data_IF_712646916861
#
_entry.id   IF_712646916861
#
_cell.length_a   1.000
_cell.length_b   1.000
_cell.length_c   1.000
_cell.angle_alpha   90.00
_cell.angle_beta   90.00
_cell.angle_gamma   90.00
#
_symmetry.space_group_name_H-M   'P 1'
#
loop_
_entity.id
_entity.type
_entity.pdbx_description
1 polymer ?
#
# COMPACT_ATOMS: atom_id res chain seq x y z
N UNK A 1 0.94 21.66 15.88
CA UNK A 1 -0.63 20.58 16.16
C UNK A 1 -0.24 19.96 14.52
N UNK A 2 0.26 18.98 14.33
CA UNK A 2 0.22 18.27 13.28
C UNK A 2 -0.95 17.57 13.02
N UNK A 3 -1.73 18.03 11.77
CA UNK A 3 -3.44 17.76 11.33
C UNK A 3 -2.86 16.22 11.14
N UNK A 4 -3.64 15.19 11.60
CA UNK A 4 -3.51 14.24 11.04
C UNK A 4 -4.91 13.77 9.53
N UNK A 5 -4.57 13.26 8.71
CA UNK A 5 -5.02 12.98 7.65
C UNK A 5 -5.28 14.20 6.75
N UNK A 6 -4.42 15.24 6.94
CA UNK A 6 -4.33 16.60 5.71
C UNK A 6 -4.01 15.82 4.16
N UNK A 7 -3.89 14.79 3.46
CA UNK A 7 -3.62 14.04 2.95
C UNK A 7 -4.69 13.29 2.22
N UNK A 8 -5.69 13.18 3.17
CA UNK A 8 -6.63 12.54 2.51
C UNK A 8 -8.10 12.97 1.66
N UNK A 9 -8.27 14.68 2.29
CA UNK A 9 -8.84 14.99 1.31
C UNK A 9 -8.50 15.85 -0.19
N UNK A 10 -7.01 16.00 -0.56
CA UNK A 10 -6.53 16.20 -1.24
C UNK A 10 -6.61 15.40 -2.08
N UNK A 11 -6.11 13.56 -1.51
CA UNK A 11 -6.67 12.34 -2.44
C UNK A 11 -7.72 12.19 -2.97
N UNK A 12 -8.69 12.62 -2.42
CA UNK A 12 -10.08 12.35 -3.03
C UNK A 12 -10.77 13.12 -3.52
N UNK A 13 -10.66 15.10 -3.26
CA UNK A 13 -10.71 15.35 -4.34
C UNK A 13 -10.43 15.45 -5.82
N UNK A 14 -9.10 14.89 -5.78
CA UNK A 14 -8.16 15.42 -6.90
C UNK A 14 -8.74 13.99 -7.72
N UNK A 15 -9.13 12.27 -7.07
CA UNK A 15 -9.73 11.22 -7.53
C UNK A 15 -10.80 11.58 -8.26
N UNK A 16 -11.70 12.33 -7.88
CA UNK A 16 -13.02 12.62 -7.62
C UNK A 16 -13.29 13.63 -9.20
N UNK A 17 -12.32 14.60 -8.94
CA UNK A 17 -12.00 15.49 -10.10
C UNK A 17 -11.60 14.43 -11.45
N UNK A 18 -10.40 13.96 -11.37
CA UNK A 18 -10.20 13.35 -12.69
C UNK A 18 -11.10 12.67 -13.42
N UNK A 19 -12.28 11.57 -12.33
CA UNK A 19 -13.14 10.73 -13.06
C UNK A 19 -14.70 11.54 -13.43
N UNK A 20 -14.52 12.80 -13.31
CA UNK A 20 -15.55 14.02 -14.11
C UNK A 20 -16.19 13.31 -14.76
N UNK A 21 -17.48 13.11 -14.25
CA UNK A 21 -18.95 12.45 -15.31
C UNK A 21 -18.43 11.29 -16.03
N UNK A 22 -17.51 10.06 -15.39
CA UNK A 22 -17.29 8.79 -15.89
C UNK A 22 -17.84 8.15 -14.70
N UNK A 23 -18.67 7.02 -15.08
CA UNK A 23 -18.88 5.50 -14.52
C UNK A 23 -17.44 4.29 -14.22
N UNK A 24 -17.77 3.87 -13.12
CA UNK A 24 -16.92 2.80 -13.41
C UNK A 24 -17.68 1.59 -13.18
N UNK A 25 -17.71 0.89 -13.74
CA UNK A 25 -18.17 -0.48 -13.10
C UNK A 25 -16.91 -0.91 -11.81
N UNK A 26 -16.09 -1.21 -11.70
CA UNK A 26 -15.12 -1.15 -10.94
C UNK A 26 -14.32 -0.10 -10.12
N UNK A 27 -13.83 -0.14 -8.83
CA UNK A 27 -12.57 0.78 -8.33
C UNK A 27 -11.87 0.07 -7.37
N UNK A 28 -10.76 0.33 -7.54
CA UNK A 28 -9.49 -0.45 -6.70
C UNK A 28 -8.52 0.29 -6.10
N UNK A 29 -8.25 0.33 -4.91
CA UNK A 29 -7.58 1.75 -4.08
C UNK A 29 -5.75 0.70 -4.41
N UNK A 30 -4.95 1.97 -5.05
CA UNK A 30 -3.64 0.79 -4.89
C UNK A 30 -2.83 1.61 -3.69
N UNK A 31 -1.64 1.18 -2.53
CA UNK A 31 -1.61 1.38 -1.73
C UNK A 31 -0.70 1.22 -1.34
N UNK A 32 0.66 2.17 -1.34
CA UNK A 32 1.94 1.63 -0.80
C UNK A 32 2.67 3.00 -0.09
N UNK A 33 2.16 2.66 1.17
CA UNK A 33 3.12 3.01 2.10
C UNK A 33 3.07 2.55 4.07
N UNK A 34 4.13 2.81 4.55
CA UNK A 34 4.39 1.99 5.88
C UNK A 34 5.63 2.52 6.63
N UNK A 35 6.53 3.17 5.71
CA UNK A 35 7.82 3.46 6.44
C UNK A 35 8.18 4.40 7.52
N UNK A 36 7.30 5.08 7.26
CA UNK A 36 6.69 6.13 8.49
C UNK A 36 6.38 5.78 9.58
N UNK A 37 5.68 4.80 9.64
CA UNK A 37 4.98 3.81 10.84
C UNK A 37 5.95 3.24 11.12
N UNK A 38 6.77 2.64 10.47
CA UNK A 38 7.86 1.59 11.05
C UNK A 38 9.25 2.58 11.55
N UNK A 39 9.45 3.40 11.30
CA UNK A 39 10.17 4.50 11.35
C UNK A 39 10.06 5.39 13.22
N UNK A 40 8.77 5.81 12.81
CA UNK A 40 8.05 6.39 14.20
C UNK A 40 7.66 5.38 15.44
N UNK A 41 7.64 3.99 15.21
CA UNK A 41 7.30 3.06 15.79
C UNK A 41 5.60 2.77 16.07
N UNK A 42 5.38 3.45 15.44
CA UNK A 42 3.55 3.29 15.18
C UNK A 42 2.65 1.73 14.46
N UNK A 43 4.06 0.93 14.31
CA UNK A 43 3.40 -0.76 13.86
C UNK A 43 2.15 -1.16 14.55
N UNK A 44 2.09 -0.87 15.75
CA UNK A 44 0.29 -1.99 16.76
C UNK A 44 -0.65 -0.74 16.11
N UNK A 45 0.06 0.33 15.72
CA UNK A 45 -2.14 1.33 14.98
C UNK A 45 -1.84 0.89 13.65
N UNK A 46 -1.13 0.65 12.98
CA UNK A 46 -1.16 0.61 11.39
C UNK A 46 -1.85 -0.12 10.69
N UNK A 47 -2.57 -1.46 11.55
CA UNK A 47 -3.54 -2.04 10.24
C UNK A 47 -4.86 -1.23 11.09
N UNK A 48 -5.69 -0.88 12.35
CA UNK A 48 -6.44 -0.52 12.80
C UNK A 48 -6.76 1.25 12.14
N UNK A 49 -5.60 1.54 11.81
CA UNK A 49 -5.53 3.30 10.94
C UNK A 49 -5.86 3.26 9.35
N UNK A 50 -5.29 1.65 8.85
CA UNK A 50 -5.36 1.17 7.46
C UNK A 50 -6.74 1.15 7.20
N UNK A 51 -7.43 0.36 8.41
CA UNK A 51 -9.12 -0.40 8.33
C UNK A 51 -10.29 0.95 7.84
N UNK A 52 -9.46 2.14 8.86
CA UNK A 52 -10.03 3.49 8.88
C UNK A 52 -10.08 4.03 7.54
N UNK A 53 -9.21 4.08 7.09
CA UNK A 53 -8.90 4.78 5.92
C UNK A 53 -9.74 4.66 4.62
N UNK A 54 -9.91 2.98 4.58
CA UNK A 54 -10.16 2.13 3.58
C UNK A 54 -12.03 2.15 3.73
N UNK A 55 -12.39 2.19 4.97
CA UNK A 55 -13.57 2.35 5.80
C UNK A 55 -14.02 3.67 5.27
N UNK A 56 -13.55 4.96 5.32
CA UNK A 56 -13.64 5.97 4.98
C UNK A 56 -13.76 6.03 3.53
N UNK A 57 -13.03 5.13 2.70
CA UNK A 57 -13.09 5.62 1.42
C UNK A 57 -14.46 5.01 0.68
N UNK A 58 -14.65 3.92 1.14
CA UNK A 58 -15.62 3.26 1.31
C UNK A 58 -17.29 4.09 1.23
N UNK A 59 -17.33 4.99 2.22
CA UNK A 59 -18.00 5.38 2.45
C UNK A 59 -18.06 6.93 1.44
N UNK A 60 -17.11 7.54 1.49
CA UNK A 60 -17.31 8.73 0.59
C UNK A 60 -17.35 8.60 -0.60
N UNK A 61 -16.69 7.15 -1.30
CA UNK A 61 -17.41 6.96 -2.84
C UNK A 61 -18.63 6.30 -2.82
N UNK A 62 -19.18 6.00 -1.74
CA UNK A 62 -20.57 5.15 -2.11
C UNK A 62 -20.35 3.79 -2.38
N UNK A 63 -18.93 2.77 -1.82
CA UNK A 63 -18.99 2.00 -2.46
C UNK A 63 -18.34 0.84 -1.75
N UNK A 64 -19.38 -0.03 -1.32
CA UNK A 64 -19.20 -1.36 0.06
C UNK A 64 -18.22 -2.28 -0.97
N UNK A 65 -18.14 -2.57 -2.24
CA UNK A 65 -17.20 -3.32 -3.01
C UNK A 65 -15.43 -2.54 -3.50
N UNK A 66 -15.03 -1.75 -2.95
CA UNK A 66 -14.02 -1.01 -3.21
C UNK A 66 -12.79 -2.26 -2.76
N UNK A 67 -11.74 -2.27 -3.12
CA UNK A 67 -11.28 -3.69 -3.19
C UNK A 67 -10.02 -2.84 -3.26
N UNK A 68 -8.76 -3.14 -2.40
CA UNK A 68 -7.74 -2.82 -2.73
C UNK A 68 -6.24 -3.56 -2.94
N UNK A 69 -4.94 -3.33 -3.43
CA UNK A 69 -4.12 -3.77 -3.24
C UNK A 69 -2.99 -3.45 -2.80
N UNK A 70 -2.17 -3.92 -1.92
CA UNK A 70 -1.03 -3.53 -0.98
C UNK A 70 -0.01 -3.78 -1.26
N UNK A 71 0.79 -3.06 -1.11
CA UNK A 71 2.67 -2.99 -1.61
C UNK A 71 2.92 -3.31 0.14
N UNK A 72 3.76 -4.54 0.03
CA UNK A 72 4.23 -4.20 1.62
C UNK A 72 6.01 -3.85 1.34
N UNK A 73 6.06 -2.91 2.27
CA UNK A 73 7.20 -1.85 1.90
C UNK A 73 8.57 -2.43 2.25
N UNK A 74 9.76 -2.31 1.34
CA UNK A 74 10.71 -3.02 0.91
C UNK A 74 11.84 -3.63 2.57
N UNK A 75 12.31 -4.33 1.91
CA UNK A 75 13.13 -5.27 2.81
C UNK A 75 14.37 -4.69 3.21
N UNK A 76 14.41 -3.24 3.27
CA UNK A 76 15.43 -2.82 3.90
C UNK A 76 16.58 -2.48 4.99
N UNK A 77 15.15 -2.68 5.97
CA UNK A 77 15.50 -2.29 7.36
C UNK A 77 16.11 -4.17 7.91
N UNK A 78 15.71 -5.49 7.26
CA UNK A 78 16.24 -6.73 7.55
C UNK A 78 17.57 -7.30 8.51
N UNK A 79 18.29 -6.63 7.58
CA UNK A 79 19.54 -6.45 8.80
C UNK A 79 20.02 -5.34 9.85
N UNK A 80 18.82 -4.34 9.99
CA UNK A 80 19.47 -3.77 11.17
C UNK A 80 18.58 -4.06 12.25
N UNK A 81 19.54 -3.92 13.37
CA UNK A 81 19.27 -4.01 15.06
C UNK A 81 17.93 -3.12 15.12
N UNK A 82 16.97 -3.99 15.92
CA UNK A 82 15.57 -3.10 16.38
C UNK A 82 14.47 -3.12 15.14
N UNK A 83 14.23 -3.85 14.14
CA UNK A 83 13.70 -3.46 12.81
C UNK A 83 12.24 -4.55 13.48
N UNK A 84 11.94 -4.18 14.54
CA UNK A 84 10.73 -5.08 14.88
C UNK A 84 9.30 -4.46 14.48
N UNK A 85 9.47 -2.64 14.39
CA UNK A 85 8.59 -1.69 13.68
C UNK A 85 8.32 -2.45 12.19
N UNK A 86 9.46 -2.04 11.79
CA UNK A 86 9.29 -2.45 10.09
C UNK A 86 9.05 -4.03 9.75
N UNK A 87 9.45 -5.03 10.47
CA UNK A 87 8.76 -6.38 10.31
C UNK A 87 7.20 -6.38 10.39
N UNK A 88 6.45 -5.75 11.50
CA UNK A 88 5.41 -5.72 12.06
C UNK A 88 4.40 -5.03 11.15
N UNK A 89 4.83 -3.76 10.41
CA UNK A 89 4.12 -3.11 9.18
C UNK A 89 3.98 -4.19 8.57
N UNK A 90 5.05 -5.09 7.90
CA UNK A 90 5.48 -5.64 6.40
C UNK A 90 4.34 -7.13 7.19
N UNK A 91 4.56 -7.40 7.96
CA UNK A 91 3.37 -8.69 8.34
C UNK A 91 1.87 -8.27 8.45
N UNK A 92 1.87 -7.10 8.88
CA UNK A 92 -0.14 -6.64 8.65
C UNK A 92 -0.24 -6.08 7.42
N UNK A 93 0.60 -5.60 6.90
CA UNK A 93 0.28 -5.52 5.32
C UNK A 93 -0.04 -6.37 4.26
N UNK A 94 0.69 -8.20 4.91
CA UNK A 94 0.47 -9.44 4.18
C UNK A 94 -0.83 -9.94 4.86
N UNK A 95 -1.08 -9.67 5.92
CA UNK A 95 -2.68 -9.72 6.66
C UNK A 95 -3.50 -8.90 5.77
N UNK A 96 -3.34 -7.98 5.64
CA UNK A 96 -4.56 -7.21 5.09
C UNK A 96 -5.37 -7.64 3.69
N UNK A 97 -3.50 -7.62 3.53
CA UNK A 97 -3.92 -8.36 1.82
C UNK A 97 -4.02 -9.63 1.33
N UNK A 98 -4.46 -10.40 2.76
CA UNK A 98 -4.63 -12.11 2.40
C UNK A 98 -5.90 -11.65 3.14
N UNK A 99 -6.78 -10.64 3.00
CA UNK A 99 -8.30 -10.75 3.09
C UNK A 99 -9.31 -10.72 2.20
N UNK A 100 -10.41 -11.32 1.98
CA UNK A 100 -11.37 -11.46 0.98
C UNK A 100 -11.42 -10.73 0.24
N UNK A 101 -11.24 -10.11 -1.30
CA UNK A 101 -11.54 -9.29 -1.94
C UNK A 101 -10.46 -8.28 -1.88
N UNK A 102 -9.03 -8.79 -1.44
CA UNK A 102 -8.28 -7.51 -1.56
C UNK A 102 -7.07 -8.30 -1.79
N UNK A 103 -5.64 -7.82 -2.41
CA UNK A 103 -4.31 -8.24 -2.80
C UNK A 103 -3.47 -7.87 -1.61
N UNK A 104 -1.77 -8.43 -1.65
CA UNK A 104 -0.91 -7.64 -1.53
C UNK A 104 -0.07 -7.80 -2.63
N UNK A 105 0.95 -7.14 -2.89
CA UNK A 105 2.58 -7.35 -3.44
C UNK A 105 3.64 -7.83 -3.17
N UNK A 106 4.32 -8.45 -2.83
CA UNK A 106 6.27 -8.07 -2.67
C UNK A 106 7.01 -7.29 -3.54
N UNK A 107 7.75 -6.47 -2.44
CA UNK A 107 8.73 -5.56 -2.87
C UNK A 107 9.91 -6.34 -2.70
N UNK A 108 10.55 -7.19 -2.40
CA UNK A 108 12.22 -7.46 -1.31
C UNK A 108 12.65 -7.79 -2.37
N UNK A 109 12.35 -7.89 -3.75
CA UNK A 109 13.53 -8.22 -4.99
C UNK A 109 13.45 -6.93 -5.87
N UNK A 110 12.88 -5.80 -5.34
CA UNK A 110 12.62 -4.68 -6.15
C UNK A 110 13.31 -3.19 -6.04
N UNK A 111 13.97 -3.27 -4.42
CA UNK A 111 14.96 -2.04 -4.10
C UNK A 111 16.14 -1.93 -4.39
N UNK A 112 16.83 -3.04 -5.55
CA UNK A 112 18.26 -3.06 -5.87
C UNK A 112 19.32 -3.70 -5.11
N UNK A 113 19.17 -4.79 -4.25
CA UNK A 113 19.63 -5.34 -3.72
C UNK A 113 20.71 -5.85 -3.73
N UNK A 114 21.88 -6.04 -3.75
CA UNK A 114 23.11 -6.91 -4.03
C UNK A 114 24.27 -7.29 -3.56
N UNK A 115 25.10 -8.03 -3.89
CA UNK A 115 26.50 -8.83 -3.16
C UNK A 115 26.62 -7.49 -2.09
N UNK A 116 27.16 -5.92 -2.50
CA UNK A 116 27.48 -5.15 -1.86
C UNK A 116 26.84 -4.35 -1.31
N UNK A 117 25.28 -4.73 -1.71
CA UNK A 117 24.40 -3.59 -0.73
C UNK A 117 23.25 -4.49 -0.59
N UNK A 118 23.35 -5.82 -0.30
CA UNK A 118 22.15 -6.75 0.13
C UNK A 118 21.08 -6.23 0.35
N UNK A 119 20.82 -5.07 0.85
CA UNK A 119 19.67 -5.01 1.75
C UNK A 119 18.84 -3.64 0.83
N UNK A 120 19.30 -3.17 -0.58
CA UNK A 120 19.45 -2.51 -1.30
C UNK A 120 18.91 -1.03 -0.70
N UNK A 121 18.24 -0.32 -1.01
CA UNK A 121 17.72 0.89 -0.73
C UNK A 121 16.00 1.19 -0.10
N UNK A 122 15.72 1.96 0.94
CA UNK A 122 14.71 2.08 1.23
C UNK A 122 13.36 2.75 -0.09
N UNK A 123 13.70 3.49 -1.08
CA UNK A 123 13.28 3.41 -2.33
C UNK A 123 13.97 2.84 -3.15
N UNK A 124 12.94 2.56 -4.34
CA UNK A 124 12.74 1.52 -5.59
C UNK A 124 13.86 2.33 -6.47
N UNK A 125 14.45 2.09 -7.26
CA UNK A 125 15.32 2.49 -8.54
C UNK A 125 14.24 2.20 -9.46
N UNK A 126 14.35 2.62 -10.51
CA UNK A 126 13.50 3.01 -11.43
C UNK A 126 13.07 1.82 -12.19
N UNK A 127 13.57 0.60 -12.58
CA UNK A 127 13.43 -0.64 -12.87
C UNK A 127 12.38 -1.14 -11.61
N UNK A 128 12.69 -1.01 -10.53
CA UNK A 128 11.85 -1.94 -9.41
C UNK A 128 10.56 -0.81 -9.42
N UNK A 129 10.37 0.05 -9.50
CA UNK A 129 9.74 1.43 -9.63
C UNK A 129 8.52 0.78 -10.66
N UNK A 130 9.02 0.35 -12.04
CA UNK A 130 7.92 0.04 -13.26
C UNK A 130 7.83 -1.90 -13.05
N UNK A 131 8.63 -2.62 -12.28
CA UNK A 131 7.99 -4.42 -12.07
C UNK A 131 7.03 -3.88 -10.84
N UNK A 132 7.10 -3.04 -9.83
CA UNK A 132 6.06 -2.50 -8.95
C UNK A 132 4.69 -2.05 -9.37
N UNK A 133 5.05 -1.18 -10.56
CA UNK A 133 3.63 -0.65 -10.88
C UNK A 133 2.82 -1.76 -11.98
N UNK A 134 3.77 -2.61 -12.20
CA UNK A 134 3.27 -3.82 -13.32
C UNK A 134 2.71 -5.27 -12.16
N UNK A 135 3.24 -5.37 -11.20
CA UNK A 135 2.26 -6.32 -10.01
C UNK A 135 1.25 -5.29 -9.50
N UNK A 136 1.18 -4.26 -9.18
CA UNK A 136 0.13 -3.25 -8.62
C UNK A 136 -1.29 -3.46 -9.93
N UNK A 137 -0.92 -3.89 -10.92
CA UNK A 137 -1.90 -3.99 -12.50
C UNK A 137 -2.44 -5.17 -12.20
N UNK A 138 -1.48 -6.62 -12.39
CA UNK A 138 -1.53 -7.89 -12.33
C UNK A 138 -2.65 -8.09 -11.00
N UNK A 139 -2.51 -7.36 -10.12
CA UNK A 139 -3.15 -8.04 -8.90
C UNK A 139 -5.10 -7.63 -8.87
N UNK A 140 -4.57 -5.98 -9.59
CA UNK A 140 -6.30 -5.09 -9.62
C UNK A 140 -6.58 -6.27 -10.65
N UNK A 141 -6.64 -6.31 -11.68
CA UNK A 141 -6.77 -7.23 -13.08
C UNK A 141 -7.34 -8.63 -12.47
N UNK A 142 -6.81 -9.02 -11.92
CA UNK A 142 -7.30 -10.60 -10.60
C UNK A 142 -8.19 -10.49 -10.13
N UNK A 143 -8.17 -9.28 -9.39
CA UNK A 143 -9.74 -8.81 -8.28
C UNK A 143 -10.39 -8.77 -9.12
N UNK A 144 -10.69 -7.62 -10.30
CA UNK A 144 -11.51 -7.54 -10.89
C UNK A 144 -11.98 -8.71 -11.92
N UNK A 145 -11.49 -9.53 -12.55
CA UNK A 145 -11.46 -10.57 -13.58
C UNK A 145 -11.66 -12.07 -12.66
N UNK A 146 -12.35 -11.71 -11.45
CA UNK A 146 -12.41 -13.22 -10.27
C UNK A 146 -13.86 -13.86 -10.49
N UNK A 147 -14.34 -14.52 -11.17
CA UNK A 147 -15.45 -14.32 -11.18
C UNK A 147 -16.34 -14.97 -9.79
#
# INVERSE_FOLDING_TARGET
MTSNGMEYKPLIETALAAAKDQSFDTVSFIWMQGESDANNRLSEVYEESFIKLVNKLKKDLGRDDLQFVIARINDYARSRPDNDHWRSVRETQVKLGKTPGNAWIDTDDLNGGDANKPDGDIHFPEEGAVILGQRFADKAIELITKP
#
